data_IF_303777808872
#
_entry.id   IF_303777808872
#
_cell.length_a   1.000
_cell.length_b   1.000
_cell.length_c   1.000
_cell.angle_alpha   90.00
_cell.angle_beta   90.00
_cell.angle_gamma   90.00
#
_symmetry.space_group_name_H-M   'P 1'
#
loop_
_entity.id
_entity.type
_entity.pdbx_description
1 polymer ?
#
# COMPACT_ATOMS: atom_id res chain seq x y z
N UNK A 1 -13.53 -13.00 -23.27
CA UNK A 1 -13.97 -11.66 -22.95
C UNK A 1 -14.15 -11.56 -21.97
N UNK A 2 -15.27 -12.24 -21.06
CA UNK A 2 -15.67 -12.32 -20.02
C UNK A 2 -15.09 -12.89 -18.58
N UNK A 3 -14.00 -14.05 -18.90
CA UNK A 3 -13.63 -14.66 -17.76
C UNK A 3 -12.12 -13.60 -17.74
N UNK A 4 -11.86 -13.12 -18.94
CA UNK A 4 -10.82 -11.67 -18.43
C UNK A 4 -11.12 -10.84 -17.74
N UNK A 5 -12.32 -10.19 -17.92
CA UNK A 5 -12.99 -9.26 -17.35
C UNK A 5 -13.47 -9.53 -15.85
N UNK A 6 -14.09 -10.93 -15.57
CA UNK A 6 -14.14 -11.12 -14.56
C UNK A 6 -12.44 -10.94 -13.56
N UNK A 7 -11.49 -11.75 -13.94
CA UNK A 7 -10.27 -12.09 -13.72
C UNK A 7 -9.22 -10.50 -12.97
N UNK A 8 -9.60 -9.67 -14.23
CA UNK A 8 -9.06 -8.35 -13.88
C UNK A 8 -9.98 -7.68 -12.64
N UNK A 9 -10.92 -8.01 -12.77
CA UNK A 9 -12.44 -7.18 -11.31
C UNK A 9 -11.44 -8.13 -10.02
N UNK A 10 -11.56 -9.22 -9.86
CA UNK A 10 -10.84 -9.89 -9.03
C UNK A 10 -9.61 -9.91 -8.59
N UNK A 11 -8.28 -9.26 -9.32
CA UNK A 11 -7.18 -9.06 -9.57
C UNK A 11 -7.23 -7.67 -9.28
N UNK A 12 -8.31 -6.43 -9.01
CA UNK A 12 -7.66 -5.35 -8.93
C UNK A 12 -7.70 -5.02 -7.36
N UNK A 13 -6.93 -4.30 -7.52
CA UNK A 13 -6.36 -3.23 -5.77
C UNK A 13 -7.33 -2.37 -5.67
N UNK A 14 -8.08 -2.55 -4.49
CA UNK A 14 -9.18 -1.61 -3.97
C UNK A 14 -8.49 -0.37 -3.52
N UNK A 15 -8.89 0.71 -4.29
CA UNK A 15 -8.90 1.90 -3.51
C UNK A 15 -9.90 2.50 -3.21
N UNK A 16 -10.64 2.52 -2.21
CA UNK A 16 -11.60 2.50 -1.46
C UNK A 16 -10.60 2.74 0.13
N UNK A 17 -9.97 2.06 0.30
CA UNK A 17 -8.38 2.18 1.49
C UNK A 17 -7.78 3.52 1.44
N UNK A 18 -7.75 4.10 0.59
CA UNK A 18 -7.24 5.63 0.25
C UNK A 18 -8.15 6.71 0.38
N UNK A 19 -9.22 6.48 0.00
CA UNK A 19 -10.61 7.53 -0.14
C UNK A 19 -11.12 8.06 1.39
N UNK A 20 -9.91 8.93 1.74
CA UNK A 20 -10.25 9.37 3.17
C UNK A 20 -9.77 10.98 2.74
N UNK A 21 -10.51 11.94 3.79
CA UNK A 21 -10.05 13.15 4.03
C UNK A 21 -9.78 14.05 2.71
N UNK A 22 -9.50 15.15 3.15
CA UNK A 22 -9.86 16.39 1.45
C UNK A 22 -8.77 16.18 0.88
N UNK A 23 -8.95 16.21 0.03
CA UNK A 23 -8.34 17.19 -1.52
C UNK A 23 -8.08 18.02 -2.11
N UNK A 24 -7.06 19.05 -1.72
CA UNK A 24 -6.94 20.92 -2.32
C UNK A 24 -6.80 20.14 -3.98
N UNK A 25 -7.62 20.75 -5.06
CA UNK A 25 -7.08 20.85 -6.01
C UNK A 25 -7.24 22.45 -6.86
N UNK A 26 -7.10 22.45 -8.02
CA UNK A 26 -6.93 24.35 -8.69
C UNK A 26 -7.94 23.91 -9.58
N UNK A 27 -8.93 24.62 -9.93
CA UNK A 27 -9.98 24.71 -10.94
C UNK A 27 -9.83 25.68 -11.78
N UNK A 28 -9.40 25.83 -12.80
CA UNK A 28 -9.24 27.00 -13.90
C UNK A 28 -10.57 27.60 -14.45
N UNK A 29 -11.00 28.71 -14.01
CA UNK A 29 -12.39 29.33 -14.60
C UNK A 29 -11.71 30.34 -15.78
N UNK A 30 -11.82 30.01 -16.62
CA UNK A 30 -11.93 30.60 -17.79
C UNK A 30 -12.54 32.33 -17.82
N UNK A 31 -13.77 32.24 -17.55
CA UNK A 31 -14.24 33.67 -17.08
C UNK A 31 -14.22 34.85 -15.88
N UNK A 32 -12.86 33.77 -15.33
CA UNK A 32 -12.01 35.26 -14.56
C UNK A 32 -11.06 35.03 -14.26
N UNK A 33 -10.35 33.98 -15.11
CA UNK A 33 -8.71 34.03 -15.22
C UNK A 33 -7.86 33.55 -14.50
N UNK A 34 -8.71 32.93 -13.53
CA UNK A 34 -7.77 32.62 -12.13
C UNK A 34 -8.07 31.02 -11.73
N UNK A 35 -6.96 30.48 -11.20
CA UNK A 35 -6.94 29.27 -10.84
C UNK A 35 -7.88 29.35 -9.01
N UNK A 36 -8.84 28.50 -8.99
CA UNK A 36 -9.65 28.63 -8.37
C UNK A 36 -9.26 27.43 -6.94
N UNK A 37 -9.14 27.31 -6.08
CA UNK A 37 -8.86 26.19 -4.97
C UNK A 37 -10.36 25.74 -5.04
N UNK A 38 -10.41 24.75 -5.28
CA UNK A 38 -11.42 23.64 -4.84
C UNK A 38 -11.14 22.56 -3.34
N UNK A 39 -12.04 21.86 -2.93
CA UNK A 39 -11.76 20.89 -1.86
C UNK A 39 -12.71 19.91 -2.73
N UNK A 40 -12.41 18.72 -2.35
CA UNK A 40 -12.50 17.28 -2.52
C UNK A 40 -12.78 16.40 -1.19
N UNK A 41 -14.07 16.41 -0.69
CA UNK A 41 -13.73 15.16 0.26
C UNK A 41 -14.10 13.30 -0.61
N UNK A 42 -12.80 13.06 -0.39
CA UNK A 42 -12.67 11.68 -1.34
C UNK A 42 -13.42 10.61 -0.31
N UNK A 43 -13.78 10.17 0.86
CA UNK A 43 -15.01 9.78 1.12
C UNK A 43 -16.12 9.51 0.46
N UNK A 44 -16.96 10.78 -0.20
CA UNK A 44 -17.80 10.58 -0.74
C UNK A 44 -17.71 9.75 -2.18
N UNK A 45 -16.77 9.47 -2.10
CA UNK A 45 -16.81 8.51 -3.63
C UNK A 45 -16.17 6.94 -3.34
N UNK A 46 -15.95 6.94 -1.92
CA UNK A 46 -16.16 5.38 -1.56
C UNK A 46 -17.17 4.46 -2.62
N UNK A 47 -16.82 3.53 -2.71
CA UNK A 47 -17.58 2.40 -3.58
C UNK A 47 -18.31 2.68 -4.90
N UNK A 48 -17.40 4.48 -5.50
CA UNK A 48 -17.89 4.53 -6.60
C UNK A 48 -16.89 4.33 -7.52
N UNK A 49 -15.98 3.61 -7.40
CA UNK A 49 -14.49 3.95 -8.44
C UNK A 49 -14.14 2.48 -9.10
N UNK A 50 -15.54 1.76 -9.16
CA UNK A 50 -15.49 0.23 -9.44
C UNK A 50 -14.51 -0.55 -8.42
N UNK A 51 -14.11 -1.44 -9.19
CA UNK A 51 -12.70 -2.38 -8.58
C UNK A 51 -11.87 -1.95 -8.07
N UNK A 52 -11.27 -1.06 -8.15
CA UNK A 52 -9.98 -0.49 -8.18
C UNK A 52 -9.21 -0.15 -9.09
N UNK A 53 -7.75 -0.44 -8.71
CA UNK A 53 -6.72 -0.01 -9.54
C UNK A 53 -6.76 -1.50 -10.06
N UNK A 54 -6.89 -1.64 -11.51
CA UNK A 54 -5.72 -2.90 -11.88
C UNK A 54 -4.28 -3.01 -11.21
N UNK A 55 -4.03 -4.72 -11.38
CA UNK A 55 -2.97 -4.76 -10.11
C UNK A 55 -2.74 -6.12 -11.37
N UNK A 56 -1.24 -5.76 -12.46
CA UNK A 56 -1.12 -6.51 -13.41
C UNK A 56 -0.12 -7.63 -12.33
N UNK A 57 0.45 -7.58 -11.61
CA UNK A 57 1.15 -8.48 -10.48
C UNK A 57 0.06 -9.65 -10.13
N UNK A 58 -1.11 -9.06 -9.55
CA UNK A 58 -2.00 -10.11 -8.71
C UNK A 58 -2.50 -10.75 -10.13
N UNK A 59 -3.17 -10.29 -11.35
CA UNK A 59 -3.41 -10.75 -12.24
C UNK A 59 -2.84 -11.55 -13.42
N UNK A 60 -1.25 -11.61 -13.09
CA UNK A 60 -0.38 -12.55 -13.64
C UNK A 60 -0.13 -13.73 -12.55
N UNK A 61 -0.39 -13.55 -11.62
CA UNK A 61 -0.29 -14.68 -10.49
C UNK A 61 -1.58 -15.55 -10.89
N UNK A 62 -2.87 -14.49 -10.85
CA UNK A 62 -3.90 -15.56 -10.79
C UNK A 62 -3.98 -16.54 -12.43
N UNK A 63 -3.69 -15.70 -13.55
CA UNK A 63 -3.49 -16.18 -14.86
C UNK A 63 -2.29 -18.14 -14.72
N UNK A 64 -1.21 -17.30 -14.15
CA UNK A 64 0.06 -18.56 -14.69
C UNK A 64 0.31 -19.61 -13.42
N UNK A 65 -1.34 -19.35 -12.63
CA UNK A 65 -1.47 -20.80 -11.77
C UNK A 65 -0.05 -20.48 -10.98
N UNK A 66 0.04 -20.93 -9.80
CA UNK A 66 1.44 -20.90 -8.53
C UNK A 66 2.62 -20.43 -8.85
N UNK A 67 2.79 -19.92 -10.02
CA UNK A 67 4.28 -19.75 -10.24
C UNK A 67 5.15 -18.17 -9.96
N UNK A 68 4.16 -17.03 -9.93
CA UNK A 68 4.89 -15.89 -9.68
C UNK A 68 4.44 -15.11 -8.32
N UNK A 69 4.74 -15.38 -7.30
CA UNK A 69 4.55 -14.37 -6.05
C UNK A 69 5.24 -13.59 -6.22
N UNK A 70 4.04 -12.05 -6.24
CA UNK A 70 4.88 -10.92 -5.98
C UNK A 70 5.11 -10.47 -4.42
N UNK A 71 6.13 -10.17 -4.34
CA UNK A 71 6.60 -10.00 -3.37
C UNK A 71 6.75 -9.09 -2.56
N UNK A 72 6.94 -8.76 -0.99
CA UNK A 72 6.31 -7.74 0.04
C UNK A 72 7.53 -6.94 -0.64
N UNK A 73 7.01 -5.33 -0.76
CA UNK A 73 8.03 -4.41 -1.08
C UNK A 73 9.01 -4.15 -0.09
N UNK A 74 10.27 -3.96 -0.40
CA UNK A 74 11.07 -3.14 1.05
C UNK A 74 10.84 -1.93 1.24
N UNK A 75 10.57 -1.58 2.87
CA UNK A 75 10.09 -0.56 3.30
C UNK A 75 11.25 0.27 3.36
N UNK A 76 11.30 1.85 3.34
CA UNK A 76 12.24 2.85 3.65
C UNK A 76 11.05 3.53 4.55
N UNK A 77 12.06 4.33 5.54
CA UNK A 77 11.68 4.95 6.80
C UNK A 77 12.11 5.79 7.40
N UNK A 78 12.26 7.39 7.60
CA UNK A 78 13.35 8.34 8.02
C UNK A 78 13.59 7.95 9.56
N UNK A 79 14.13 7.99 10.12
CA UNK A 79 13.96 7.91 11.60
C UNK A 79 12.80 9.14 12.49
N UNK A 80 12.28 7.93 13.64
CA UNK A 80 11.16 8.17 13.87
C UNK A 80 10.10 8.82 13.24
N UNK A 81 10.14 8.36 11.96
CA UNK A 81 8.83 8.20 10.69
C UNK A 81 8.33 7.05 10.90
N UNK A 82 7.04 6.91 10.31
CA UNK A 82 5.84 6.08 10.42
C UNK A 82 5.65 5.58 8.23
N UNK A 83 5.23 4.50 8.49
CA UNK A 83 5.38 4.07 7.04
C UNK A 83 3.77 3.00 7.02
N UNK A 84 3.01 3.50 5.85
CA UNK A 84 1.92 2.39 6.25
C UNK A 84 2.10 1.49 4.46
N UNK A 85 1.56 0.15 4.56
CA UNK A 85 0.66 -0.52 3.66
C UNK A 85 -0.21 -1.18 3.59
N UNK A 86 -0.96 -1.92 2.63
CA UNK A 86 -1.79 -2.74 2.64
C UNK A 86 -1.42 -4.14 2.05
N UNK A 87 -1.68 -5.15 3.05
CA UNK A 87 -0.67 -6.39 3.01
C UNK A 87 -1.75 -6.84 1.62
N UNK A 88 -3.00 -6.84 1.58
CA UNK A 88 -4.08 -7.78 0.77
C UNK A 88 -3.47 -7.17 -0.89
N UNK A 89 -2.88 -5.87 -1.15
CA UNK A 89 -2.69 -5.85 -2.38
C UNK A 89 -1.23 -6.73 -2.81
N UNK A 90 -0.59 -7.53 -1.80
CA UNK A 90 0.17 -8.30 -1.89
C UNK A 90 0.09 -10.03 -2.49
N UNK A 91 -1.12 -10.14 -1.46
CA UNK A 91 -1.25 -11.60 -2.03
C UNK A 91 -2.69 -11.82 -2.61
N UNK A 92 -2.46 -13.46 -3.01
CA UNK A 92 -3.88 -13.54 -4.15
C UNK A 92 -5.14 -13.66 -3.04
N UNK A 93 -6.32 -12.95 -3.19
CA UNK A 93 -7.64 -13.08 -2.64
C UNK A 93 -7.29 -12.32 -0.94
N UNK A 94 -6.30 -11.73 -0.96
CA UNK A 94 -6.13 -11.08 0.35
C UNK A 94 -6.74 -10.17 0.81
N UNK A 95 -7.87 -9.62 0.00
CA UNK A 95 -9.42 -8.80 0.42
C UNK A 95 -9.67 -9.58 1.94
N UNK A 96 -9.63 -10.52 2.00
CA UNK A 96 -10.57 -11.73 2.98
C UNK A 96 -9.69 -12.49 4.07
N UNK A 97 -8.30 -11.63 3.72
CA UNK A 97 -7.35 -12.49 4.64
C UNK A 97 -6.96 -11.86 5.86
N UNK A 98 -6.94 -12.18 6.95
CA UNK A 98 -5.95 -11.12 7.93
C UNK A 98 -4.37 -11.89 8.37
N UNK A 99 -3.94 -10.90 8.67
CA UNK A 99 -2.13 -11.10 8.60
C UNK A 99 -1.88 -10.81 9.92
N UNK A 100 -0.17 -11.43 9.95
CA UNK A 100 0.28 -11.11 11.09
C UNK A 100 1.88 -10.48 10.78
N UNK A 101 2.38 -10.04 11.21
CA UNK A 101 3.75 -9.09 11.16
C UNK A 101 4.76 -9.89 12.18
N UNK A 102 5.73 -10.24 11.59
CA UNK A 102 7.10 -10.12 12.56
C UNK A 102 8.31 -9.52 12.11
N UNK A 103 9.36 -9.19 13.52
CA UNK A 103 10.39 -8.22 12.68
C UNK A 103 11.76 -8.84 13.61
N UNK A 104 12.45 -8.91 12.75
CA UNK A 104 13.71 -9.71 13.65
C UNK A 104 14.75 -8.57 14.85
N UNK A 105 14.42 -7.52 14.55
CA UNK A 105 15.21 -6.96 15.68
C UNK A 105 14.35 -5.38 15.57
N UNK A 106 13.50 -5.67 16.91
CA UNK A 106 12.71 -4.68 17.14
C UNK A 106 13.52 -3.30 17.65
N UNK A 107 14.50 -3.46 17.67
CA UNK A 107 15.55 -2.19 18.12
C UNK A 107 15.53 -1.10 16.91
N UNK A 108 15.27 -2.14 15.53
CA UNK A 108 15.74 -0.74 14.69
C UNK A 108 14.08 -0.24 13.96
N UNK A 109 13.10 -1.19 13.80
CA UNK A 109 12.29 -0.58 13.51
C UNK A 109 10.92 -1.49 14.55
N UNK A 110 9.43 -1.29 14.78
CA UNK A 110 8.70 -2.06 15.11
C UNK A 110 7.11 -1.81 14.32
N UNK A 111 6.17 -3.26 14.20
CA UNK A 111 5.16 -3.08 12.87
C UNK A 111 4.08 -3.49 13.73
N UNK A 112 2.75 -3.16 13.33
CA UNK A 112 1.75 -3.57 13.73
C UNK A 112 0.61 -3.80 12.36
N UNK A 113 -0.06 -4.63 12.78
CA UNK A 113 -1.32 -5.12 11.70
C UNK A 113 -2.73 -4.41 12.08
N UNK A 114 -3.35 -3.70 11.72
CA UNK A 114 -4.74 -3.36 12.17
C UNK A 114 -5.86 -3.53 11.27
N UNK A 115 -6.62 -4.26 11.30
CA UNK A 115 -7.47 -4.56 9.99
C UNK A 115 -7.07 -4.86 8.62
N UNK A 116 -6.50 -4.16 8.16
CA UNK A 116 -5.78 -4.33 6.64
C UNK A 116 -4.78 -3.43 6.32
N UNK A 117 -4.11 -2.87 7.16
CA UNK A 117 -3.73 -2.01 7.21
C UNK A 117 -2.03 -2.12 8.33
N UNK A 118 -0.66 -2.15 7.91
CA UNK A 118 0.19 -2.73 8.03
C UNK A 118 0.95 -1.48 8.38
N UNK A 119 1.28 -0.89 9.54
CA UNK A 119 1.96 0.60 10.33
C UNK A 119 3.31 0.06 10.85
N UNK A 120 4.27 0.52 10.00
CA UNK A 120 5.93 0.42 10.57
C UNK A 120 6.58 1.71 10.83
N UNK A 121 7.06 1.56 12.29
CA UNK A 121 7.57 2.58 12.71
C UNK A 121 8.97 2.33 12.94
N UNK A 122 9.96 3.53 12.66
CA UNK A 122 11.61 3.17 12.50
C UNK A 122 12.56 4.17 13.81
N UNK A 123 12.69 3.14 14.49
CA UNK A 123 13.22 3.42 16.20
C UNK A 123 14.63 3.71 16.40
N UNK A 124 15.58 3.23 14.97
CA UNK A 124 17.06 3.12 15.53
C UNK A 124 17.31 3.28 13.55
N UNK A 125 18.06 3.92 13.17
CA UNK A 125 19.10 3.68 12.17
C UNK A 125 19.57 2.28 11.64
N UNK A 126 19.31 1.77 10.51
CA UNK A 126 19.68 0.72 10.10
C UNK A 126 18.88 -0.13 9.37
N UNK A 127 19.02 -1.47 9.40
CA UNK A 127 18.17 -2.43 8.20
C UNK A 127 17.32 -3.61 9.45
N UNK A 128 16.81 -4.14 8.73
CA UNK A 128 16.18 -5.30 9.47
C UNK A 128 15.16 -5.78 8.98
N UNK A 129 15.36 -7.67 9.12
CA UNK A 129 14.53 -8.14 8.19
C UNK A 129 12.95 -8.49 8.83
N UNK A 130 12.06 -8.50 8.38
CA UNK A 130 10.70 -8.26 8.49
C UNK A 130 9.75 -9.77 7.76
N UNK A 131 8.44 -10.12 8.06
CA UNK A 131 7.70 -11.04 7.64
C UNK A 131 6.65 -10.73 7.55
N UNK A 132 5.33 -10.94 6.98
CA UNK A 132 4.34 -10.89 7.01
C UNK A 132 3.97 -12.07 6.49
N UNK A 133 2.99 -12.62 7.43
CA UNK A 133 1.58 -14.27 7.38
C UNK A 133 0.68 -13.65 7.01
N UNK A 134 0.04 -14.11 5.87
CA UNK A 134 -1.79 -14.13 5.67
C UNK A 134 -1.95 -15.38 6.27
N UNK A 135 -3.39 -15.25 6.83
CA UNK A 135 -4.32 -16.43 7.10
C UNK A 135 -4.53 -17.62 6.35
N UNK A 136 -3.64 -17.58 4.73
CA UNK A 136 -3.51 -18.28 3.84
C UNK A 136 -2.12 -19.13 3.97
N UNK A 137 -2.07 -18.99 5.18
CA UNK A 137 -0.30 -19.74 5.65
C UNK A 137 0.63 -19.15 4.77
N UNK A 138 0.43 -18.28 3.71
CA UNK A 138 1.40 -17.33 2.86
C UNK A 138 2.31 -16.84 3.69
N UNK A 139 3.50 -16.60 3.49
CA UNK A 139 4.55 -15.56 4.21
C UNK A 139 5.60 -14.64 3.09
N UNK A 140 5.38 -13.64 3.22
CA UNK A 140 6.48 -12.81 2.29
C UNK A 140 7.33 -12.57 3.73
N UNK A 141 8.86 -12.31 2.53
CA UNK A 141 10.14 -11.62 3.78
C UNK A 141 10.60 -10.08 2.90
N UNK A 142 10.62 -9.14 3.88
CA UNK A 142 11.10 -8.23 3.47
C UNK A 142 12.15 -7.14 4.00
N UNK A 143 12.95 -6.37 3.70
CA UNK A 143 13.71 -5.53 4.33
C UNK A 143 12.89 -4.31 4.84
N UNK A 144 13.25 -3.51 5.76
CA UNK A 144 12.58 -2.34 6.57
C UNK A 144 14.27 -1.88 7.01
N UNK A 145 14.48 -1.03 6.23
CA UNK A 145 15.34 0.20 5.92
C UNK A 145 15.54 1.42 6.78
N UNK A 146 16.14 1.79 7.91
CA UNK A 146 15.07 3.32 8.78
C UNK A 146 16.58 3.90 8.35
N UNK A 147 16.54 4.99 7.95
CA UNK A 147 17.67 5.78 7.40
C UNK A 147 17.92 7.04 8.64
N UNK A 148 19.26 7.67 8.40
CA UNK A 148 18.76 8.82 9.48
C UNK A 148 17.99 10.40 8.27
N UNK A 149 16.85 11.07 9.14
CA UNK A 149 16.70 12.19 8.67
C UNK A 149 17.67 12.79 7.28
N UNK A 150 17.27 12.88 6.48
CA UNK A 150 18.05 13.60 5.59
C UNK A 150 18.44 15.47 5.56
N UNK A 151 19.24 15.55 5.54
CA UNK A 151 19.62 16.62 5.99
C UNK A 151 19.50 17.93 5.00
N UNK A 152 18.13 18.02 4.31
CA UNK A 152 17.67 19.11 3.33
C UNK A 152 17.73 18.88 2.11
N UNK A 153 18.73 18.08 1.73
CA UNK A 153 19.04 17.94 0.33
C UNK A 153 18.63 16.69 -0.40
N UNK A 154 17.61 16.08 -0.03
CA UNK A 154 16.52 15.23 -0.34
C UNK A 154 17.44 14.25 -1.52
N UNK A 155 18.31 14.25 -1.60
CA UNK A 155 19.25 12.80 -2.51
C UNK A 155 19.79 12.07 -1.26
N UNK A 156 19.75 11.05 -0.96
CA UNK A 156 20.59 9.23 -0.13
C UNK A 156 19.34 8.99 0.85
#
# INVERSE_FOLDING_TARGET
ADEFKALLHETATPIDDYMSGMKLYYRYVADVGLNQPMQLNKSNYRGQMGAGQANAAKLLNAVAGNGTQVSFPNLYINLGGEVTAIPANYFLGGETMTYTVSISDTTVATASVEGRKLTVKGLRSGTTKASITSSGNETHTFNITVRKVANGNGWL
#
